data_IF_380036648423
#
_entry.id   IF_380036648423
#
_cell.length_a   1.000
_cell.length_b   1.000
_cell.length_c   1.000
_cell.angle_alpha   90.00
_cell.angle_beta   90.00
_cell.angle_gamma   90.00
#
_symmetry.space_group_name_H-M   'P 1'
#
loop_
_entity.id
_entity.type
_entity.pdbx_description
1 polymer ?
#
# COMPACT_ATOMS: atom_id res chain seq x y z
N UNK A 1 43.20 14.61 -16.96
CA UNK A 1 42.08 14.55 -16.11
C UNK A 1 40.87 14.56 -16.77
N UNK A 2 40.25 13.25 -16.62
CA UNK A 2 39.24 13.51 -16.95
C UNK A 2 38.28 12.39 -16.38
N UNK A 3 37.15 13.39 -15.48
CA UNK A 3 36.58 12.47 -14.36
C UNK A 3 34.78 12.41 -14.97
N UNK A 4 34.95 11.11 -14.85
CA UNK A 4 33.77 10.31 -15.50
C UNK A 4 32.96 10.00 -14.05
N UNK A 5 31.88 10.43 -13.57
CA UNK A 5 31.28 10.66 -12.56
C UNK A 5 29.60 9.50 -13.24
N UNK A 6 30.09 7.83 -13.14
CA UNK A 6 29.09 7.45 -13.14
C UNK A 6 29.07 6.39 -11.95
N UNK A 7 27.61 6.90 -11.25
CA UNK A 7 26.94 6.28 -10.10
C UNK A 7 26.09 7.03 -9.55
N UNK A 8 25.12 7.83 -9.77
CA UNK A 8 24.45 8.37 -8.72
C UNK A 8 22.98 8.44 -9.16
N UNK A 9 22.48 7.49 -9.58
CA UNK A 9 21.19 7.61 -10.52
C UNK A 9 20.19 6.47 -9.75
N UNK A 10 20.73 5.22 -8.74
CA UNK A 10 20.07 4.33 -8.54
C UNK A 10 18.95 4.39 -6.63
N UNK A 11 19.43 5.93 -6.08
CA UNK A 11 19.49 5.74 -4.91
C UNK A 11 17.94 6.46 -4.74
N UNK A 12 17.66 6.88 -5.75
CA UNK A 12 16.45 7.69 -5.69
C UNK A 12 14.99 7.36 -6.06
N UNK A 13 15.36 6.07 -6.86
CA UNK A 13 14.38 4.84 -7.03
C UNK A 13 13.77 4.56 -6.30
N UNK A 14 14.49 3.67 -5.23
CA UNK A 14 14.21 2.77 -4.12
C UNK A 14 13.20 3.69 -3.09
N UNK A 15 13.67 4.93 -2.79
CA UNK A 15 13.08 5.95 -1.95
C UNK A 15 11.65 6.20 -2.39
N UNK A 16 11.46 6.48 -3.80
CA UNK A 16 9.87 6.89 -4.90
C UNK A 16 9.20 5.67 -4.29
N UNK A 17 10.19 4.04 -4.38
CA UNK A 17 8.51 3.52 -4.60
C UNK A 17 8.20 2.77 -2.81
N UNK A 18 8.89 2.99 -1.97
CA UNK A 18 9.08 2.78 -0.39
C UNK A 18 7.67 4.12 -0.17
N UNK A 19 7.59 4.74 -0.30
CA UNK A 19 7.34 6.11 0.16
C UNK A 19 5.63 6.46 -1.08
N UNK A 20 5.33 5.53 -1.85
CA UNK A 20 4.07 5.63 -2.38
C UNK A 20 3.15 5.18 -1.84
N UNK A 21 2.37 5.85 -1.32
CA UNK A 21 0.92 5.52 -0.68
C UNK A 21 0.27 4.84 -1.67
N UNK A 22 -0.66 4.35 -1.30
CA UNK A 22 -1.54 2.95 -2.44
C UNK A 22 -2.58 2.72 -1.61
N UNK A 23 -4.18 2.87 -2.17
CA UNK A 23 -5.46 3.07 -1.55
C UNK A 23 -5.19 1.35 -1.42
N UNK A 24 -6.06 0.96 -0.12
CA UNK A 24 -6.31 -0.35 0.07
C UNK A 24 -8.14 -0.01 0.42
N UNK A 25 -8.61 -1.60 0.16
CA UNK A 25 -10.09 -2.10 0.80
C UNK A 25 -9.53 -3.17 1.70
N UNK A 26 -9.72 -2.78 3.07
CA UNK A 26 -9.57 -4.17 3.55
C UNK A 26 -10.80 -4.88 3.88
N UNK A 27 -11.04 -6.03 3.68
CA UNK A 27 -12.25 -6.97 4.31
C UNK A 27 -11.75 -8.00 5.43
N UNK A 28 -13.01 -8.03 6.20
CA UNK A 28 -13.10 -9.31 7.11
C UNK A 28 -13.26 -11.06 6.13
N UNK A 29 -12.34 -11.67 6.59
CA UNK A 29 -12.97 -12.74 5.75
C UNK A 29 -13.76 -13.38 6.45
N UNK A 30 -14.11 -13.45 7.39
CA UNK A 30 -15.31 -14.06 8.26
C UNK A 30 -16.56 -13.65 7.29
N UNK A 31 -16.97 -12.49 7.46
CA UNK A 31 -17.95 -11.79 6.61
C UNK A 31 -17.09 -11.65 5.03
N UNK A 32 -16.51 -11.57 4.64
CA UNK A 32 -16.47 -11.21 3.43
C UNK A 32 -17.34 -9.35 2.76
N UNK A 33 -17.03 -8.96 4.19
CA UNK A 33 -17.20 -7.32 3.95
C UNK A 33 -16.45 -6.56 3.94
N UNK A 34 -16.06 -5.10 3.19
CA UNK A 34 -15.52 -4.23 3.41
C UNK A 34 -15.36 -3.79 5.08
N UNK A 35 -14.37 -3.75 5.85
CA UNK A 35 -14.24 -3.15 7.10
C UNK A 35 -13.25 -1.93 7.33
N UNK A 36 -12.38 -1.29 5.86
CA UNK A 36 -11.90 -0.41 6.12
C UNK A 36 -11.41 0.17 4.81
N UNK A 37 -11.40 1.66 4.54
CA UNK A 37 -10.77 2.22 3.21
C UNK A 37 -9.98 3.15 3.34
N UNK A 38 -8.84 3.01 2.94
CA UNK A 38 -7.84 3.90 3.16
C UNK A 38 -6.18 4.18 2.37
N UNK A 39 -5.62 5.14 2.10
CA UNK A 39 -4.36 5.31 1.82
C UNK A 39 -3.27 4.82 3.02
N UNK A 40 -2.15 3.70 2.66
CA UNK A 40 -1.44 3.14 3.52
C UNK A 40 -0.24 2.95 2.47
N UNK A 41 0.93 2.71 3.17
CA UNK A 41 2.41 2.53 2.97
C UNK A 41 2.34 0.53 2.11
N UNK A 42 1.63 0.08 3.14
CA UNK A 42 1.56 -1.63 1.98
C UNK A 42 -0.01 -2.22 3.08
N UNK A 43 -0.06 -3.51 2.42
CA UNK A 43 -1.16 -4.34 2.67
C UNK A 43 -1.11 -4.76 3.96
N UNK A 44 0.17 -4.79 4.84
CA UNK A 44 0.28 -5.13 6.09
C UNK A 44 0.21 -3.89 7.10
N UNK A 45 0.55 -2.78 6.47
CA UNK A 45 -0.07 -1.58 7.63
C UNK A 45 -1.39 -1.71 7.44
N UNK A 46 -1.91 -1.52 6.81
CA UNK A 46 -3.41 -1.46 6.15
C UNK A 46 -4.37 -2.28 6.91
N UNK A 47 -4.16 -3.76 7.13
CA UNK A 47 -4.05 -4.84 7.76
C UNK A 47 -4.37 -4.53 9.40
N UNK A 48 -3.08 -3.88 9.90
CA UNK A 48 -2.57 -3.83 10.93
C UNK A 48 -3.98 -2.30 11.11
N UNK A 49 -3.82 -1.25 11.10
CA UNK A 49 -4.63 -0.09 10.89
C UNK A 49 -6.35 -0.53 11.35
N UNK A 50 -6.46 -1.57 10.31
CA UNK A 50 -8.03 -1.85 10.58
C UNK A 50 -8.09 -2.73 11.66
N UNK A 51 -7.29 -3.74 11.91
CA UNK A 51 -7.32 -4.82 12.92
C UNK A 51 -6.94 -3.64 14.31
N UNK A 52 -6.67 -2.58 14.39
CA UNK A 52 -6.68 -1.81 15.71
C UNK A 52 -8.12 -0.72 15.66
N UNK A 53 -8.89 -0.73 14.79
CA UNK A 53 -9.74 0.00 14.58
C UNK A 53 -11.11 -0.81 14.69
N UNK A 54 -11.33 -2.50 14.03
CA UNK A 54 -12.15 -2.97 13.94
C UNK A 54 -12.33 -3.98 15.42
N UNK A 55 -10.93 -4.45 16.17
CA UNK A 55 -10.64 -5.65 17.31
C UNK A 55 -10.43 -7.03 16.28
N UNK A 56 -10.34 -7.21 14.59
CA UNK A 56 -10.53 -8.16 13.97
C UNK A 56 -9.18 -8.69 14.72
N UNK A 57 -9.02 -9.95 14.19
CA UNK A 57 -7.61 -10.39 14.59
C UNK A 57 -6.61 -10.05 12.68
N UNK A 58 -5.38 -9.31 13.12
CA UNK A 58 -4.56 -9.08 11.90
C UNK A 58 -4.77 -10.52 10.68
N UNK A 59 -4.71 -11.08 10.84
CA UNK A 59 -4.76 -12.81 10.27
C UNK A 59 -6.00 -13.09 9.33
N UNK A 60 -7.01 -12.43 10.13
CA UNK A 60 -8.99 -12.09 9.85
C UNK A 60 -8.59 -11.71 8.22
N UNK A 61 -7.73 -10.27 8.29
CA UNK A 61 -8.29 -9.58 7.26
C UNK A 61 -7.60 -9.55 5.79
N UNK A 62 -7.93 -9.34 4.92
CA UNK A 62 -7.71 -9.34 3.72
C UNK A 62 -6.90 -7.84 3.42
N UNK A 63 -6.08 -7.39 2.34
CA UNK A 63 -5.93 -6.10 2.28
C UNK A 63 -6.11 -5.96 0.78
N UNK A 64 -6.80 -5.57 -0.08
CA UNK A 64 -6.82 -5.35 -1.67
C UNK A 64 -6.14 -3.90 -2.04
N UNK A 65 -4.79 -4.03 -2.89
CA UNK A 65 -4.53 -2.66 -3.19
C UNK A 65 -5.27 -2.28 -4.32
N UNK A 66 -5.88 -1.15 -4.66
CA UNK A 66 -6.93 -0.49 -5.57
C UNK A 66 -6.11 0.67 -6.21
N UNK A 67 -6.11 0.49 -7.61
CA UNK A 67 -5.85 1.92 -8.12
C UNK A 67 -7.27 2.55 -9.09
N UNK A 68 -7.25 3.95 -8.17
CA UNK A 68 -8.35 5.08 -8.91
C UNK A 68 -7.87 5.58 -9.96
N UNK A 69 -6.31 5.41 -10.14
CA UNK A 69 -6.69 6.24 -11.87
C UNK A 69 -6.84 5.33 -12.77
N UNK A 70 -6.40 3.88 -13.12
CA UNK A 70 -6.98 3.34 -14.36
C UNK A 70 -8.54 3.38 -14.58
N UNK A 71 -9.14 3.51 -13.51
CA UNK A 71 -10.69 3.17 -13.64
C UNK A 71 -11.11 4.47 -14.39
N UNK A 72 -10.89 5.73 -15.03
CA UNK A 72 -11.48 6.45 -15.43
C UNK A 72 -11.37 6.75 -17.14
N UNK A 73 -10.99 5.11 -17.78
CA UNK A 73 -10.99 5.02 -18.97
C UNK A 73 -12.35 4.57 -19.76
N UNK A 74 -13.45 5.89 -19.68
CA UNK A 74 -14.85 5.39 -20.13
C UNK A 74 -14.89 6.78 -21.71
#
# INVERSE_FOLDING_TARGET
MNGNQRGQNNENLIEKEFFKMKTFIVYDLDSKMPVAVGEQVSAETARYCASVVTGIFHENLLAEEIDLEEQITH
#
